data_IF_500893943340
#
_entry.id   IF_500893943340
#
_cell.length_a   1.000
_cell.length_b   1.000
_cell.length_c   1.000
_cell.angle_alpha   90.00
_cell.angle_beta   90.00
_cell.angle_gamma   90.00
#
_symmetry.space_group_name_H-M   'P 1'
#
loop_
_entity.id
_entity.type
_entity.pdbx_description
1 polymer ?
#
# COMPACT_ATOMS: atom_id res chain seq x y z
N UNK A 1 16.40 24.57 7.36
CA UNK A 1 17.80 24.43 6.57
C UNK A 1 16.53 23.95 5.34
N UNK A 2 17.04 24.26 4.16
CA UNK A 2 15.94 23.84 2.77
C UNK A 2 16.40 22.68 2.24
N UNK A 3 15.49 22.15 1.97
CA UNK A 3 15.51 20.51 1.18
C UNK A 3 16.59 20.67 0.26
N UNK A 4 16.50 21.85 -0.88
CA UNK A 4 17.57 21.75 -1.70
C UNK A 4 19.25 21.86 -1.15
N UNK A 5 19.04 22.62 -0.20
CA UNK A 5 20.58 22.76 0.41
C UNK A 5 20.67 21.32 1.07
N UNK A 6 19.96 20.77 1.78
CA UNK A 6 20.19 19.87 2.55
C UNK A 6 20.89 18.08 1.81
N UNK A 7 20.36 18.52 0.64
CA UNK A 7 20.75 17.28 -0.41
C UNK A 7 21.69 17.34 -1.10
N UNK A 8 22.38 18.90 -0.92
CA UNK A 8 23.11 19.22 -2.10
C UNK A 8 22.69 19.44 -3.93
N UNK A 9 21.49 19.87 -3.64
CA UNK A 9 20.91 19.39 -5.56
C UNK A 9 21.94 19.97 -6.21
N UNK A 10 22.40 21.12 -6.24
CA UNK A 10 23.03 22.09 -6.95
C UNK A 10 24.66 21.15 -7.36
N UNK A 11 25.19 20.62 -6.65
CA UNK A 11 26.28 19.62 -7.16
C UNK A 11 26.03 18.59 -8.01
N UNK A 12 24.25 18.31 -8.70
CA UNK A 12 24.34 17.25 -9.34
C UNK A 12 23.92 17.79 -10.45
N UNK A 13 24.56 17.45 -11.74
CA UNK A 13 24.57 17.10 -12.80
C UNK A 13 23.45 16.49 -13.47
N UNK A 14 22.41 16.88 -13.21
CA UNK A 14 20.48 15.97 -13.13
C UNK A 14 19.55 17.10 -13.12
N UNK A 15 19.18 16.44 -13.95
CA UNK A 15 17.54 17.10 -13.81
C UNK A 15 16.89 16.00 -12.74
N UNK A 16 16.54 16.72 -11.72
CA UNK A 16 15.47 16.03 -10.54
C UNK A 16 13.79 16.46 -10.51
N UNK A 17 13.47 15.54 -10.25
CA UNK A 17 12.22 15.31 -10.03
C UNK A 17 11.76 15.22 -8.69
N UNK A 18 10.84 15.32 -8.12
CA UNK A 18 10.47 15.64 -6.76
C UNK A 18 8.42 15.35 -6.82
N UNK A 19 8.24 14.05 -6.31
CA UNK A 19 7.08 13.55 -6.19
C UNK A 19 6.30 13.82 -4.70
N UNK A 20 5.11 14.31 -4.49
CA UNK A 20 4.79 14.85 -2.86
C UNK A 20 3.45 14.49 -2.91
N UNK A 21 2.64 13.93 -1.58
CA UNK A 21 0.59 14.15 -1.74
C UNK A 21 0.68 15.92 -1.59
N UNK A 22 0.03 16.28 -1.94
CA UNK A 22 -0.93 17.59 -1.80
C UNK A 22 -0.64 18.67 -0.28
N UNK A 23 -1.12 17.34 0.63
CA UNK A 23 -1.37 17.79 2.07
C UNK A 23 0.30 17.90 2.84
N UNK A 24 1.25 17.45 2.10
CA UNK A 24 2.73 17.53 2.63
C UNK A 24 3.50 18.44 2.35
N UNK A 25 3.22 19.00 1.16
CA UNK A 25 3.61 20.22 0.47
C UNK A 25 2.89 20.92 0.01
N UNK A 26 2.66 22.28 0.35
CA UNK A 26 1.70 23.22 0.00
C UNK A 26 2.22 24.15 -1.13
N UNK A 27 1.98 24.94 -2.21
CA UNK A 27 2.87 25.97 -3.27
C UNK A 27 3.68 26.94 -2.84
N UNK A 28 2.91 27.34 -0.98
CA UNK A 28 4.21 28.30 -0.59
C UNK A 28 5.43 27.41 0.13
N UNK A 29 5.22 25.75 0.48
CA UNK A 29 6.78 25.36 0.99
C UNK A 29 7.02 25.45 -0.25
N UNK A 30 6.49 24.68 -1.10
CA UNK A 30 7.25 24.48 -2.80
C UNK A 30 8.58 25.71 -2.73
N UNK A 31 8.02 26.76 -2.84
CA UNK A 31 8.79 28.43 -3.11
C UNK A 31 9.91 28.48 -2.45
N UNK A 32 9.49 27.79 -0.97
CA UNK A 32 10.44 28.09 -0.01
C UNK A 32 11.20 26.57 0.43
N UNK A 33 11.32 25.96 -0.12
CA UNK A 33 11.77 24.53 0.35
C UNK A 33 13.08 23.87 -0.56
N UNK A 34 12.09 24.34 -2.31
CA UNK A 34 12.37 23.64 -3.45
C UNK A 34 13.44 24.67 -4.30
N UNK A 35 13.64 25.89 -3.78
CA UNK A 35 14.18 26.95 -4.62
C UNK A 35 15.01 26.89 -3.82
N UNK A 36 16.16 26.60 -4.61
CA UNK A 36 18.03 26.98 -4.50
C UNK A 36 18.35 28.56 -5.17
N UNK A 37 19.35 29.03 -4.28
CA UNK A 37 19.91 30.34 -4.60
C UNK A 37 19.93 30.78 -5.96
N UNK A 38 19.34 30.33 -7.07
CA UNK A 38 19.06 30.69 -7.92
C UNK A 38 17.76 31.12 -8.57
N UNK A 39 16.83 31.32 -8.03
CA UNK A 39 15.61 31.91 -8.04
C UNK A 39 14.98 31.81 -9.53
N UNK A 40 15.27 30.47 -10.01
CA UNK A 40 14.59 29.96 -11.40
C UNK A 40 13.23 29.40 -10.47
N UNK A 41 11.85 29.69 -11.47
CA UNK A 41 11.14 29.39 -10.96
C UNK A 41 10.41 27.31 -11.47
N UNK A 42 10.85 26.47 -10.57
CA UNK A 42 10.33 25.47 -10.45
C UNK A 42 9.36 24.91 -11.38
N UNK A 43 9.31 24.53 -12.31
CA UNK A 43 7.83 23.55 -12.91
C UNK A 43 6.77 22.94 -11.90
N UNK A 44 5.57 23.30 -11.35
CA UNK A 44 4.73 22.13 -10.29
C UNK A 44 3.74 21.95 -11.32
N UNK A 45 4.18 20.39 -11.35
CA UNK A 45 2.85 19.13 -12.39
C UNK A 45 1.95 18.96 -11.64
N UNK A 46 0.73 18.79 -11.22
CA UNK A 46 -0.40 18.50 -10.92
C UNK A 46 -1.10 16.71 -11.48
N UNK A 47 -1.16 15.83 -10.44
CA UNK A 47 -1.16 14.82 -11.26
C UNK A 47 -3.07 14.54 -11.31
N UNK A 48 -3.76 14.75 -12.33
CA UNK A 48 -5.10 15.15 -12.53
C UNK A 48 -5.86 13.52 -12.17
N UNK A 49 -6.86 13.29 -11.42
CA UNK A 49 -7.95 11.96 -11.38
C UNK A 49 -7.96 11.51 -12.95
N UNK A 50 -8.03 10.22 -13.63
CA UNK A 50 -8.70 9.69 -14.85
C UNK A 50 -10.32 10.37 -15.10
N UNK A 51 -10.37 10.81 -16.10
CA UNK A 51 -11.30 11.06 -17.26
C UNK A 51 -11.79 9.89 -17.55
N UNK A 52 -13.45 9.77 -17.42
CA UNK A 52 -13.91 8.61 -18.11
C UNK A 52 -13.45 7.99 -19.04
N UNK A 53 -12.66 8.39 -20.31
CA UNK A 53 -12.34 8.36 -21.29
C UNK A 53 -10.96 7.40 -21.01
N UNK A 54 -10.52 8.04 -20.31
CA UNK A 54 -8.80 7.04 -19.88
C UNK A 54 -9.27 5.66 -18.81
N UNK A 55 -10.85 5.85 -18.20
CA UNK A 55 -11.10 4.80 -17.45
C UNK A 55 -11.32 3.31 -18.60
N UNK A 56 -12.50 3.91 -19.12
CA UNK A 56 -12.83 2.94 -20.61
C UNK A 56 -11.33 2.27 -21.27
N UNK A 57 -10.10 2.73 -21.40
CA UNK A 57 -9.63 2.42 -22.25
C UNK A 57 -8.53 1.39 -20.83
N UNK A 58 -8.49 2.24 -19.79
CA UNK A 58 -8.12 1.20 -18.94
C UNK A 58 -8.49 -0.31 -18.88
N UNK A 59 -9.73 -0.31 -18.50
CA UNK A 59 -10.79 -1.48 -18.69
C UNK A 59 -10.47 -2.51 -19.77
N UNK A 60 -10.61 -1.52 -21.21
CA UNK A 60 -10.30 -1.87 -22.37
C UNK A 60 -8.98 -3.01 -21.99
N UNK A 61 -7.50 -2.38 -21.36
CA UNK A 61 -6.68 -2.84 -21.46
C UNK A 61 -6.10 -4.17 -20.28
N UNK A 62 -7.04 -3.76 -19.64
CA UNK A 62 -7.18 -4.44 -18.17
C UNK A 62 -7.70 -6.03 -18.88
N UNK A 63 -8.50 -5.84 -19.46
CA UNK A 63 -9.24 -7.04 -20.13
C UNK A 63 -8.16 -7.49 -21.11
N UNK A 64 -7.30 -7.07 -21.54
CA UNK A 64 -6.21 -7.40 -22.44
C UNK A 64 -5.47 -8.04 -22.42
N UNK A 65 -4.91 -7.68 -20.67
CA UNK A 65 -3.66 -7.89 -20.12
C UNK A 65 -4.19 -9.93 -19.73
N UNK A 66 -5.46 -9.38 -18.55
CA UNK A 66 -6.17 -10.53 -18.21
C UNK A 66 -6.17 -12.04 -18.98
N UNK A 67 -6.32 -12.00 -20.23
CA UNK A 67 -6.46 -13.20 -20.61
C UNK A 67 -4.66 -13.64 -21.28
N UNK A 68 -4.06 -12.67 -21.45
CA UNK A 68 -2.54 -13.37 -21.13
C UNK A 68 -2.04 -13.96 -20.39
N UNK A 69 -2.33 -13.47 -18.85
CA UNK A 69 -1.37 -13.59 -17.85
C UNK A 69 -2.27 -14.74 -16.74
N UNK A 70 -3.25 -15.12 -17.20
CA UNK A 70 -4.03 -16.39 -16.35
C UNK A 70 -4.29 -15.96 -15.03
N UNK A 71 -4.18 -14.30 -14.42
CA UNK A 71 -4.37 -13.47 -13.32
C UNK A 71 -5.54 -14.24 -12.33
N UNK A 72 -6.98 -14.41 -13.27
CA UNK A 72 -7.82 -15.02 -12.95
C UNK A 72 -8.48 -16.26 -13.85
N UNK A 73 -7.88 -17.15 -13.91
CA UNK A 73 -8.61 -18.18 -14.95
C UNK A 73 -10.15 -18.60 -15.03
N UNK A 74 -10.43 -18.00 -13.52
CA UNK A 74 -11.89 -18.12 -13.23
C UNK A 74 -12.91 -16.79 -13.80
N UNK A 75 -12.49 -15.91 -14.55
CA UNK A 75 -13.04 -14.80 -14.75
C UNK A 75 -13.33 -14.35 -16.29
N UNK A 76 -14.29 -15.29 -16.36
CA UNK A 76 -15.02 -15.58 -17.88
C UNK A 76 -16.22 -13.96 -17.95
N UNK A 77 -15.53 -12.48 -17.37
CA UNK A 77 -16.16 -11.29 -17.86
C UNK A 77 -15.95 -10.64 -18.45
N UNK A 78 -17.28 -9.88 -19.90
CA UNK A 78 -16.59 -9.48 -21.14
C UNK A 78 -16.75 -7.78 -20.39
N UNK A 79 -16.32 -7.31 -21.17
CA UNK A 79 -16.10 -5.64 -21.64
C UNK A 79 -17.28 -5.06 -21.23
N UNK A 80 -18.46 -5.47 -21.62
CA UNK A 80 -19.81 -5.18 -21.73
C UNK A 80 -20.27 -5.39 -20.00
N UNK A 81 -20.18 -6.56 -20.04
CA UNK A 81 -20.40 -6.95 -18.17
C UNK A 81 -19.47 -5.94 -17.01
N UNK A 82 -18.25 -5.56 -17.01
CA UNK A 82 -17.83 -4.82 -16.41
C UNK A 82 -18.38 -3.33 -16.53
N UNK A 83 -18.34 -2.79 -17.73
CA UNK A 83 -19.24 -1.81 -17.61
C UNK A 83 -20.60 -1.23 -17.83
N UNK A 84 -21.18 -2.39 -17.78
CA UNK A 84 -23.25 -2.41 -17.12
C UNK A 84 -23.08 -2.34 -16.04
N UNK A 85 -22.07 -3.41 -15.02
CA UNK A 85 -21.77 -3.59 -14.19
C UNK A 85 -21.36 -2.24 -12.78
N UNK A 86 -20.61 -1.62 -13.57
CA UNK A 86 -19.92 -0.55 -12.90
C UNK A 86 -20.97 0.43 -12.53
N UNK A 87 -21.86 0.58 -14.13
CA UNK A 87 -22.77 2.03 -13.80
C UNK A 87 -24.19 1.49 -12.92
N UNK A 88 -24.11 0.30 -12.29
CA UNK A 88 -24.78 -0.22 -11.36
C UNK A 88 -24.57 0.88 -9.90
N UNK A 89 -23.01 0.96 -10.04
CA UNK A 89 -22.80 0.79 -8.54
C UNK A 89 -21.74 2.41 -9.00
N UNK A 90 -22.30 3.47 -8.37
CA UNK A 90 -22.06 4.92 -8.74
C UNK A 90 -20.74 5.64 -7.65
N UNK A 91 -20.91 5.01 -6.57
CA UNK A 91 -20.01 5.02 -5.87
C UNK A 91 -18.43 4.24 -6.33
N UNK A 92 -18.51 3.00 -6.63
CA UNK A 92 -17.30 2.81 -7.46
C UNK A 92 -17.20 3.76 -8.53
N UNK A 93 -17.87 4.14 -9.42
CA UNK A 93 -17.32 5.00 -10.37
C UNK A 93 -16.38 5.93 -10.55
N UNK A 94 -16.82 6.83 -9.16
CA UNK A 94 -16.10 7.84 -8.60
C UNK A 94 -14.48 7.60 -7.85
N UNK A 95 -14.68 6.19 -7.48
CA UNK A 95 -13.04 5.95 -6.70
C UNK A 95 -12.32 5.80 -7.83
N UNK A 96 -12.59 4.97 -9.14
CA UNK A 96 -12.38 4.95 -10.65
C UNK A 96 -11.08 5.70 -11.12
N UNK A 97 -11.68 7.37 -10.41
CA UNK A 97 -10.91 8.21 -11.04
C UNK A 97 -9.84 8.22 -10.06
N UNK A 98 -9.05 7.70 -9.20
CA UNK A 98 -8.02 7.12 -8.86
C UNK A 98 -7.44 5.88 -9.46
N UNK A 99 -6.01 6.21 -9.94
CA UNK A 99 -5.70 4.84 -10.92
C UNK A 99 -5.47 4.04 -10.28
N UNK A 100 -5.26 3.53 -8.84
CA UNK A 100 -4.64 2.48 -8.10
C UNK A 100 -6.06 1.93 -7.89
N UNK A 101 -7.16 2.53 -7.32
CA UNK A 101 -8.68 1.82 -7.17
C UNK A 101 -9.02 1.30 -8.71
N UNK A 102 -8.74 1.75 -9.47
CA UNK A 102 -9.43 0.80 -10.82
C UNK A 102 -8.75 -0.41 -11.11
N UNK A 103 -7.39 -0.61 -10.83
CA UNK A 103 -6.94 -1.74 -10.55
C UNK A 103 -7.84 -2.64 -9.24
N UNK A 104 -7.83 -2.78 -8.70
CA UNK A 104 -8.64 -3.23 -7.33
C UNK A 104 -10.10 -3.41 -7.75
N UNK A 105 -11.01 -2.58 -8.31
CA UNK A 105 -12.30 -2.69 -8.64
C UNK A 105 -12.62 -3.14 -9.33
N UNK A 106 -11.85 -3.21 -10.09
CA UNK A 106 -11.68 -4.32 -11.43
C UNK A 106 -11.31 -5.72 -11.59
N UNK A 107 -10.38 -5.95 -10.18
CA UNK A 107 -9.86 -7.72 -10.13
C UNK A 107 -10.57 -7.92 -8.74
N UNK A 108 -11.95 -7.16 -8.22
CA UNK A 108 -13.42 -7.63 -7.13
C UNK A 108 -14.08 -7.69 -7.96
N UNK A 109 -14.71 -6.61 -8.87
CA UNK A 109 -16.13 -5.92 -9.39
C UNK A 109 -16.91 -7.92 -9.82
N UNK A 110 -16.29 -8.81 -9.86
CA UNK A 110 -16.88 -10.24 -10.81
C UNK A 110 -17.56 -10.83 -9.21
N UNK A 111 -16.59 -11.02 -8.42
CA UNK A 111 -17.31 -11.53 -6.66
C UNK A 111 -17.79 -10.28 -5.89
N UNK A 112 -17.39 -9.40 -5.90
CA UNK A 112 -18.25 -7.88 -5.21
C UNK A 112 -19.24 -8.04 -5.68
N UNK A 113 -20.00 -8.14 -7.09
CA UNK A 113 -21.03 -7.87 -7.73
C UNK A 113 -22.44 -9.09 -7.27
N UNK A 114 -21.86 -9.94 -6.89
CA UNK A 114 -22.01 -11.53 -5.85
C UNK A 114 -22.64 -11.03 -4.66
N UNK A 115 -22.27 -10.10 -3.87
CA UNK A 115 -22.04 -9.82 -2.53
C UNK A 115 -22.84 -8.72 -2.36
N UNK A 116 -22.78 -7.55 -2.82
CA UNK A 116 -23.91 -6.68 -2.55
C UNK A 116 -24.62 -6.42 -3.57
N UNK A 117 -25.56 -5.44 -3.39
CA UNK A 117 -27.01 -4.71 -3.92
C UNK A 117 -26.38 -4.07 -4.45
N UNK A 118 -27.20 -3.56 -5.91
CA UNK A 118 -26.45 -2.27 -6.73
C UNK A 118 -26.64 -1.19 -5.79
N UNK A 119 -27.66 -1.19 -4.68
CA UNK A 119 -28.37 0.34 -4.01
C UNK A 119 -27.04 0.45 -2.57
N UNK A 120 -26.25 -0.18 -2.99
CA UNK A 120 -25.60 -0.52 -1.29
C UNK A 120 -24.39 0.89 -1.67
N UNK A 121 -24.09 2.00 -0.94
CA UNK A 121 -23.20 3.00 -0.86
C UNK A 121 -21.58 2.01 -0.53
N UNK A 122 -21.21 1.64 -1.11
CA UNK A 122 -19.58 1.31 -0.65
C UNK A 122 -18.78 2.36 -0.45
N UNK A 123 -17.67 2.17 0.21
CA UNK A 123 -16.67 2.37 0.69
C UNK A 123 -15.72 2.58 0.55
N UNK A 124 -14.42 3.04 0.11
CA UNK A 124 -13.36 3.06 -0.34
C UNK A 124 -12.36 1.46 0.83
N UNK A 125 -12.87 2.00 1.92
CA UNK A 125 -12.34 0.94 2.73
C UNK A 125 -13.00 -0.25 2.79
N UNK A 126 -14.25 -0.39 1.78
CA UNK A 126 -14.65 -1.90 2.01
C UNK A 126 -14.03 -2.95 0.29
N UNK A 127 -13.68 -1.34 -0.65
CA UNK A 127 -12.92 -2.09 -1.73
C UNK A 127 -11.70 -2.50 -1.14
N UNK A 128 -10.85 -1.83 -0.21
CA UNK A 128 -9.39 -2.60 -0.04
C UNK A 128 -9.99 -3.81 0.70
N UNK A 129 -10.60 -3.75 1.76
CA UNK A 129 -11.47 -5.01 2.58
C UNK A 129 -11.25 -6.56 1.64
N UNK A 130 -12.18 -5.68 0.22
CA UNK A 130 -12.78 -6.68 -0.22
C UNK A 130 -11.37 -7.43 -1.25
N UNK A 131 -10.82 -6.70 -1.79
CA UNK A 131 -9.36 -6.90 -2.58
C UNK A 131 -8.22 -7.93 -1.70
N UNK A 132 -8.33 -7.43 -0.54
CA UNK A 132 -7.16 -8.17 0.36
C UNK A 132 -7.61 -9.26 0.76
N UNK A 133 -9.01 -9.25 1.15
CA UNK A 133 -9.57 -10.90 0.92
C UNK A 133 -9.36 -11.70 -0.28
N UNK A 134 -9.52 -11.50 -1.18
CA UNK A 134 -9.67 -12.22 -2.53
C UNK A 134 -8.01 -12.49 -2.81
N UNK A 135 -7.24 -11.64 -3.08
CA UNK A 135 -5.85 -12.00 -2.73
C UNK A 135 -5.13 -12.70 -1.83
N UNK A 136 -5.66 -11.96 -0.07
CA UNK A 136 -5.09 -13.57 0.63
C UNK A 136 -5.51 -14.59 0.24
N UNK A 137 -6.56 -14.67 0.03
CA UNK A 137 -7.46 -16.18 -0.48
C UNK A 137 -6.60 -16.94 -1.13
N UNK A 138 -6.16 -16.20 -2.59
CA UNK A 138 -5.80 -16.72 -3.95
C UNK A 138 -4.31 -17.53 -3.28
N UNK A 139 -3.23 -16.59 -2.09
CA UNK A 139 -2.30 -16.73 -1.85
C UNK A 139 -1.97 -18.14 -0.93
N UNK A 140 -2.99 -17.76 0.44
CA UNK A 140 -3.20 -18.75 0.89
C UNK A 140 -3.45 -20.50 0.48
N UNK A 141 -4.28 -20.51 -0.36
CA UNK A 141 -4.94 -21.37 -1.01
C UNK A 141 -3.31 -22.33 -2.31
N UNK A 142 -2.42 -21.48 -2.53
CA UNK A 142 -1.34 -21.20 -3.40
C UNK A 142 -0.50 -21.77 -2.44
N UNK A 143 -0.01 -21.67 -1.15
CA UNK A 143 0.59 -21.70 -0.16
C UNK A 143 0.39 -23.05 0.34
N UNK A 144 -1.19 -23.51 0.74
CA UNK A 144 -1.66 -25.00 1.79
C UNK A 144 -1.60 -25.99 0.39
N UNK A 145 -1.57 -25.99 -0.89
CA UNK A 145 -0.99 -26.76 -1.73
C UNK A 145 0.34 -27.46 -1.99
N UNK A 146 1.01 -26.33 -1.43
CA UNK A 146 2.74 -26.54 -1.93
C UNK A 146 3.45 -27.08 -0.27
N UNK A 147 2.41 -26.76 0.98
CA UNK A 147 2.81 -27.17 2.22
C UNK A 147 2.19 -28.08 2.30
N UNK A 148 0.76 -29.22 2.09
CA UNK A 148 0.09 -30.60 1.98
C UNK A 148 -0.11 -30.48 3.43
N UNK A 149 0.14 -29.97 4.77
CA UNK A 149 -0.24 -30.34 6.05
C UNK A 149 -0.77 -29.07 6.71
N UNK A 150 -0.80 -28.20 6.19
CA UNK A 150 -1.09 -26.71 6.92
C UNK A 150 -2.84 -26.59 6.34
N UNK A 151 -3.41 -25.77 7.26
CA UNK A 151 -4.97 -25.74 7.31
C UNK A 151 -4.83 -24.26 7.26
N UNK A 152 -5.78 -24.17 5.15
CA UNK A 152 -5.77 -22.47 4.91
C UNK A 152 -6.26 -21.66 6.08
N UNK A 153 -6.70 -21.62 6.75
CA UNK A 153 -7.55 -21.15 8.09
C UNK A 153 -6.76 -20.59 8.37
N UNK A 154 -5.29 -21.68 9.32
CA UNK A 154 -4.75 -21.25 10.08
C UNK A 154 -3.45 -20.32 9.36
N UNK A 155 -3.13 -20.32 8.25
CA UNK A 155 -2.16 -19.22 7.31
C UNK A 155 -3.26 -17.81 7.40
N UNK A 156 -3.89 -18.16 7.23
CA UNK A 156 -4.97 -17.03 6.73
C UNK A 156 -4.95 -16.04 7.86
N UNK A 157 -4.85 -16.53 9.23
CA UNK A 157 -5.28 -15.90 10.53
C UNK A 157 -3.56 -15.83 10.51
N UNK A 158 -2.97 -15.91 10.57
CA UNK A 158 -1.31 -15.71 11.24
C UNK A 158 -1.02 -14.56 10.05
N UNK A 159 -1.44 -15.04 9.23
CA UNK A 159 -0.52 -13.98 8.07
C UNK A 159 -1.40 -12.64 8.20
N UNK A 160 -2.63 -12.31 8.71
CA UNK A 160 -3.75 -11.32 8.51
C UNK A 160 -2.80 -10.34 9.99
N UNK A 161 -2.81 -11.52 10.80
CA UNK A 161 -2.67 -10.75 12.34
C UNK A 161 -1.03 -10.20 12.38
N UNK A 162 -0.41 -10.84 11.35
CA UNK A 162 1.18 -10.47 11.32
C UNK A 162 1.30 -8.69 10.51
N UNK A 163 0.60 -9.11 9.73
CA UNK A 163 0.29 -7.64 9.03
C UNK A 163 -0.07 -6.42 9.28
N UNK A 164 -1.45 -6.99 10.31
CA UNK A 164 -2.15 -5.57 10.64
C UNK A 164 -0.94 -5.43 12.22
N UNK A 165 -0.34 -6.41 12.46
CA UNK A 165 0.71 -5.98 13.98
C UNK A 165 1.80 -4.86 13.65
N UNK A 166 2.36 -5.46 12.42
CA UNK A 166 3.24 -4.73 11.99
C UNK A 166 2.99 -3.21 11.59
N UNK A 167 1.87 -3.23 10.10
CA UNK A 167 1.33 -2.37 9.82
C UNK A 167 1.16 -0.94 11.03
N UNK A 168 0.14 -1.67 12.14
CA UNK A 168 0.49 -1.20 13.33
C UNK A 168 1.32 -0.20 14.16
N UNK A 169 2.28 -0.50 14.16
CA UNK A 169 3.67 -0.80 14.66
C UNK A 169 4.68 0.30 13.76
N UNK A 170 4.54 -0.12 12.50
CA UNK A 170 4.96 0.83 11.28
C UNK A 170 4.24 2.57 11.45
N UNK A 171 2.86 2.23 11.60
CA UNK A 171 2.07 3.91 11.81
C UNK A 171 2.16 4.80 12.96
N UNK A 172 2.84 3.75 14.10
CA UNK A 172 2.58 4.43 15.27
C UNK A 172 4.76 5.22 15.35
N UNK A 173 5.49 4.11 14.78
CA UNK A 173 6.97 4.90 14.61
C UNK A 173 6.69 5.64 13.46
N UNK A 174 5.88 6.08 12.42
CA UNK A 174 6.09 6.95 11.79
C UNK A 174 6.45 6.40 10.61
N UNK A 175 7.29 5.16 10.24
CA UNK A 175 8.19 4.38 9.48
C UNK A 175 7.18 3.88 8.39
N UNK A 176 7.59 3.76 6.79
CA UNK A 176 6.95 3.05 5.69
C UNK A 176 7.83 1.78 5.30
N UNK A 177 8.73 1.86 6.02
CA UNK A 177 9.99 0.68 5.19
C UNK A 177 9.87 -0.34 6.49
N UNK A 178 9.57 -2.07 6.72
CA UNK A 178 10.25 -2.53 7.29
C UNK A 178 11.29 -3.24 6.71
N UNK A 179 12.63 -3.67 7.57
CA UNK A 179 13.64 -4.29 7.65
C UNK A 179 13.96 -5.61 8.49
N UNK A 180 13.91 -6.56 7.32
CA UNK A 180 14.64 -7.57 8.26
C UNK A 180 15.73 -7.82 9.14
N UNK A 181 15.64 -8.15 10.10
CA UNK A 181 16.90 -7.57 11.27
C UNK A 181 17.63 -9.00 10.76
N UNK A 182 18.31 -9.39 9.39
CA UNK A 182 19.03 -10.28 9.38
C UNK A 182 20.30 -9.97 10.09
N UNK A 183 20.73 -10.68 11.20
CA UNK A 183 21.33 -10.50 12.98
C UNK A 183 21.99 -8.75 13.16
N UNK A 184 22.03 -8.81 14.15
CA UNK A 184 22.88 -8.11 15.48
C UNK A 184 22.98 -6.23 14.78
N UNK A 185 22.49 -5.46 15.31
CA UNK A 185 22.45 -4.01 15.30
C UNK A 185 24.01 -3.99 15.85
N UNK A 186 24.88 -3.74 14.99
CA UNK A 186 25.61 -3.30 14.67
C UNK A 186 24.95 -1.86 14.86
N UNK A 187 25.55 -0.35 15.53
CA UNK A 187 24.73 0.61 15.88
C UNK A 187 25.20 2.03 15.06
N UNK A 188 24.67 1.73 14.05
CA UNK A 188 24.41 2.93 12.77
C UNK A 188 23.48 3.61 13.28
N UNK A 189 24.00 4.87 13.69
CA UNK A 189 23.29 6.20 13.56
C UNK A 189 22.88 6.47 12.48
N UNK A 190 21.87 6.01 11.93
CA UNK A 190 21.00 6.36 11.13
C UNK A 190 20.72 7.76 11.45
N UNK A 191 20.39 8.50 11.20
CA UNK A 191 20.21 9.73 11.62
C UNK A 191 18.53 10.21 10.82
N UNK A 192 17.71 9.63 11.24
CA UNK A 192 16.10 9.61 11.11
C UNK A 192 16.10 10.71 12.19
N UNK A 193 16.06 12.00 11.54
CA UNK A 193 15.41 13.02 12.35
C UNK A 193 14.31 13.05 11.55
N UNK A 194 13.21 12.82 11.94
CA UNK A 194 11.54 13.01 11.44
C UNK A 194 11.82 14.90 10.54
N UNK A 195 11.40 15.47 9.16
CA UNK A 195 10.96 16.21 9.19
C UNK A 195 10.63 17.07 10.26
N UNK A 196 10.83 18.35 10.20
CA UNK A 196 10.47 19.12 11.81
C UNK A 196 8.92 19.50 11.23
N UNK A 197 8.31 18.26 12.43
CA UNK A 197 6.87 18.81 12.55
C UNK A 197 6.92 20.25 13.24
N UNK A 198 6.00 21.47 12.93
CA UNK A 198 5.36 22.63 13.58
C UNK A 198 5.55 21.80 15.16
N UNK A 199 5.76 22.26 16.09
CA UNK A 199 5.42 21.71 17.55
C UNK A 199 4.15 22.11 18.15
N UNK A 200 3.78 20.74 18.41
CA UNK A 200 3.40 20.71 19.90
C UNK A 200 3.47 19.61 20.66
N UNK A 201 4.51 19.60 21.57
CA UNK A 201 5.29 18.61 22.85
C UNK A 201 4.17 17.81 23.35
N UNK A 202 4.17 16.59 23.26
CA UNK A 202 4.05 15.14 23.82
C UNK A 202 5.18 14.69 24.71
N UNK A 203 5.62 14.77 25.46
CA UNK A 203 6.64 13.91 26.50
C UNK A 203 5.94 12.64 26.72
N UNK A 204 7.04 11.53 25.77
CA UNK A 204 6.31 10.54 25.50
C UNK A 204 7.29 10.08 26.71
N UNK A 205 7.27 8.87 27.66
CA UNK A 205 7.58 8.43 28.80
C UNK A 205 8.39 7.31 28.17
N UNK A 206 9.99 7.18 28.59
CA UNK A 206 10.55 5.92 28.12
C UNK A 206 10.15 4.94 28.99
N UNK A 207 9.40 3.65 28.73
CA UNK A 207 9.35 2.57 29.12
C UNK A 207 10.47 1.56 28.49
N UNK A 208 11.34 1.44 29.73
CA UNK A 208 12.55 0.71 29.23
C UNK A 208 11.95 -1.16 29.09
N UNK A 209 11.62 -1.23 27.91
CA UNK A 209 11.36 -3.07 27.68
C UNK A 209 12.12 -3.84 27.94
N UNK A 210 12.01 -4.85 28.84
CA UNK A 210 12.91 -5.53 29.81
C UNK A 210 13.62 -6.48 28.82
N UNK A 211 15.03 -6.90 28.74
CA UNK A 211 15.26 -8.17 27.70
C UNK A 211 14.62 -9.57 27.64
N UNK A 212 13.81 -10.09 26.57
CA UNK A 212 13.46 -11.03 26.76
C UNK A 212 14.52 -11.62 25.82
N UNK A 213 15.30 -11.99 26.51
CA UNK A 213 16.27 -13.32 25.02
C UNK A 213 15.43 -14.16 24.62
N UNK A 214 15.09 -14.44 23.08
CA UNK A 214 14.81 -15.49 22.20
C UNK A 214 15.05 -14.98 21.03
N UNK A 215 15.88 -16.23 20.56
CA UNK A 215 16.12 -16.55 18.77
C UNK A 215 15.18 -17.22 18.58
N UNK A 216 13.63 -16.97 19.24
CA UNK A 216 12.12 -17.42 18.75
C UNK A 216 11.96 -17.25 17.40
N UNK A 217 11.90 -18.07 16.33
CA UNK A 217 11.31 -17.75 15.09
C UNK A 217 9.93 -16.68 15.51
N UNK A 218 9.53 -15.38 14.82
CA UNK A 218 8.70 -14.52 14.58
C UNK A 218 7.53 -15.48 14.48
N UNK A 219 7.70 -16.44 13.45
CA UNK A 219 6.33 -17.01 13.25
C UNK A 219 5.77 -18.11 14.63
N UNK A 220 6.86 -18.35 15.42
CA UNK A 220 6.17 -19.15 16.52
C UNK A 220 4.78 -18.31 17.09
N UNK A 221 4.97 -16.89 17.43
CA UNK A 221 4.19 -16.11 18.12
C UNK A 221 2.82 -16.46 17.73
N UNK A 222 2.82 -16.39 15.95
CA UNK A 222 1.44 -16.48 14.66
C UNK A 222 0.94 -17.89 15.25
N UNK A 223 1.24 -18.95 15.24
CA UNK A 223 1.34 -20.48 14.36
C UNK A 223 1.09 -20.75 15.91
N UNK A 224 1.44 -20.47 17.70
CA UNK A 224 0.80 -20.99 18.89
C UNK A 224 2.21 -22.08 19.02
N UNK A 225 3.18 -22.15 18.33
CA UNK A 225 4.06 -22.97 18.59
C UNK A 225 3.86 -24.50 18.10
N UNK A 226 2.89 -24.40 16.93
CA UNK A 226 3.00 -25.47 15.89
C UNK A 226 3.96 -25.54 15.00
N UNK A 227 4.76 -26.63 15.38
CA UNK A 227 6.42 -26.53 14.64
C UNK A 227 6.31 -26.23 13.34
N UNK A 228 6.62 -24.82 12.88
CA UNK A 228 7.07 -24.94 11.65
C UNK A 228 8.84 -25.34 11.25
N UNK A 229 9.89 -25.46 12.01
CA UNK A 229 10.95 -26.02 11.93
C UNK A 229 10.55 -27.67 11.90
N UNK A 230 9.67 -28.36 11.31
CA UNK A 230 9.35 -29.48 10.55
C UNK A 230 9.51 -29.55 9.58
N UNK A 231 9.17 -28.48 8.80
CA UNK A 231 9.38 -28.36 7.27
C UNK A 231 10.68 -27.41 6.44
#
# INVERSE_FOLDING_TARGET
RYFYNRFNLNKWNANIIVSCRSHVLSDKDIKHVLIGSNNKTTPVIYLWPFSKKKINQYIDKFMKMNKKNKWNETLNWTIRQYKTTLKRYPSLCKMMEEPFLIQQILAILPSFSKQYSPATKISKAQVYEAFNKQWIDSRVKKIANQLKEMHPQKIKFAFQQYCQELAFEMFIQGNQTAIENDKEYKKINICTKPDPTIEMEIKCVEKKSKNMNLTQNVWERYFNGDSIAKY
#
